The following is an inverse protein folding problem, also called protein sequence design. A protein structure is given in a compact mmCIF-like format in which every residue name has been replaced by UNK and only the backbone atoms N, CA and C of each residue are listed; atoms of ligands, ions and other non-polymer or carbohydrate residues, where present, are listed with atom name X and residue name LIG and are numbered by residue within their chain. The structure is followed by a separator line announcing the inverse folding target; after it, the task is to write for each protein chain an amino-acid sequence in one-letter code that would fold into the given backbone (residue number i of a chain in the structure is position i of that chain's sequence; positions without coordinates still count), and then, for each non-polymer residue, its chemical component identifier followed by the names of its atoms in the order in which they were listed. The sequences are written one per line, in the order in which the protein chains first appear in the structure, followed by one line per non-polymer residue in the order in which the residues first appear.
data_IF_446558250780
#
_entry.id   IF_446558250780
#
_cell.length_a   1.000
_cell.length_b   1.000
_cell.length_c   1.000
_cell.angle_alpha   90.00
_cell.angle_beta   90.00
_cell.angle_gamma   90.00
#
_symmetry.space_group_name_H-M   'P 1'
#
loop_
_entity.id
_entity.type
_entity.pdbx_description
1 polymer ?
#
# COMPACT_ATOMS: atom_id res chain seq x y z
N UNK A 1 9.24 8.99 7.38
CA UNK A 1 8.33 8.01 6.65
C UNK A 1 7.09 8.59 7.37
N UNK A 2 6.00 9.00 6.63
CA UNK A 2 4.21 9.21 7.21
C UNK A 2 4.14 8.27 7.19
N UNK A 3 3.38 7.98 7.79
CA UNK A 3 1.96 6.23 7.73
C UNK A 3 0.72 6.68 6.92
N UNK A 4 1.11 5.53 5.88
CA UNK A 4 -0.26 5.86 5.68
C UNK A 4 -1.29 4.93 5.89
N UNK A 5 -2.80 5.83 5.45
CA UNK A 5 -4.21 5.34 6.47
C UNK A 5 -4.63 3.55 6.33
N UNK A 6 -4.20 2.77 7.06
CA UNK A 6 -4.93 1.67 6.71
C UNK A 6 -6.07 1.54 7.14
N UNK A 7 -6.97 1.26 6.00
CA UNK A 7 -8.07 0.60 6.12
C UNK A 7 -8.82 -0.28 7.02
N UNK A 8 -9.80 -0.41 8.39
CA UNK A 8 -9.36 -1.51 9.22
C UNK A 8 -8.67 -1.04 10.56
N UNK A 9 -7.82 -0.43 10.05
CA UNK A 9 -6.30 -0.59 11.42
C UNK A 9 -7.29 0.98 12.25
N UNK A 10 -6.93 0.83 13.92
CA UNK A 10 -6.96 1.89 14.67
C UNK A 10 -6.14 2.94 15.02
N UNK A 11 -6.28 4.10 14.92
CA UNK A 11 -5.67 5.12 15.07
C UNK A 11 -6.01 5.91 16.79
N UNK A 12 -4.57 6.60 17.24
CA UNK A 12 -4.84 7.18 18.90
C UNK A 12 -4.69 8.62 18.39
N UNK A 13 -4.92 9.57 18.35
CA UNK A 13 -4.88 10.95 18.10
C UNK A 13 -3.92 11.83 19.18
N UNK A 14 -2.61 11.77 19.30
CA UNK A 14 -2.35 12.29 20.93
C UNK A 14 -1.95 13.74 20.93
N UNK A 15 -2.72 15.30 19.98
CA UNK A 15 -3.09 16.15 19.77
C UNK A 15 -4.61 15.95 20.94
N UNK A 16 -5.55 15.23 20.80
CA UNK A 16 -7.09 15.55 20.86
C UNK A 16 -7.52 14.71 22.43
N UNK A 17 -6.35 14.71 23.46
CA UNK A 17 -6.37 13.66 24.37
C UNK A 17 -6.57 12.07 23.94
N UNK A 18 -5.84 11.27 22.84
CA UNK A 18 -6.09 10.13 22.75
C UNK A 18 -6.88 9.63 22.59
N UNK A 19 -7.76 10.12 21.24
CA UNK A 19 -8.92 10.54 20.63
C UNK A 19 -8.94 9.22 19.30
N UNK A 20 -9.38 7.98 19.96
CA UNK A 20 -9.15 6.55 19.56
C UNK A 20 -10.39 6.68 18.09
N UNK A 21 -9.77 5.89 16.70
CA UNK A 21 -11.04 6.34 15.79
C UNK A 21 -10.42 5.28 15.00
N UNK A 22 -11.16 3.80 13.96
CA UNK A 22 -11.31 3.16 13.02
C UNK A 22 -11.11 3.50 11.88
N UNK A 23 -10.05 3.67 10.62
CA UNK A 23 -10.38 4.17 9.58
C UNK A 23 -11.46 2.89 8.74
N UNK A 24 -12.10 3.17 8.32
CA UNK A 24 -13.41 2.53 7.59
C UNK A 24 -12.98 2.73 6.23
N UNK A 25 -12.43 3.55 5.60
CA UNK A 25 -11.92 3.84 4.02
C UNK A 25 -10.93 4.82 3.62
N UNK A 26 -9.93 4.71 2.51
CA UNK A 26 -9.46 5.61 2.23
C UNK A 26 -9.46 5.33 0.60
N UNK A 27 -9.60 6.68 -0.12
CA UNK A 27 -9.63 7.06 -1.22
C UNK A 27 -8.64 8.55 -1.61
N UNK A 28 -7.37 7.08 -2.28
CA UNK A 28 -6.43 7.45 -2.82
C UNK A 28 -6.51 8.57 -3.70
N UNK A 29 -7.69 8.54 -4.84
CA UNK A 29 -8.37 9.49 -5.48
C UNK A 29 -7.98 10.70 -5.39
N UNK A 30 -9.16 10.90 -4.15
CA UNK A 30 -9.35 12.21 -3.50
C UNK A 30 -8.59 12.58 -2.57
N UNK A 31 -7.74 11.55 -1.91
CA UNK A 31 -7.22 12.03 -0.72
C UNK A 31 -7.86 12.26 0.40
N UNK A 32 -8.59 11.56 0.37
CA UNK A 32 -9.53 11.49 1.40
C UNK A 32 -9.79 10.18 2.61
N UNK A 33 -10.19 10.86 3.92
CA UNK A 33 -10.08 9.52 4.89
C UNK A 33 -11.27 9.40 5.27
N UNK A 34 -12.17 8.00 5.18
CA UNK A 34 -13.46 7.86 6.38
C UNK A 34 -13.11 7.17 7.62
N UNK A 35 -13.38 7.88 8.56
CA UNK A 35 -13.06 7.49 10.16
C UNK A 35 -14.35 7.18 11.32
N UNK A 36 -14.09 6.66 12.15
CA UNK A 36 -15.31 6.43 12.57
C UNK A 36 -14.60 6.25 14.31
N UNK A 37 -15.30 7.16 14.87
CA UNK A 37 -14.92 7.18 16.87
C UNK A 37 -15.73 6.41 17.74
N UNK A 38 -15.37 5.89 19.03
CA UNK A 38 -15.92 4.96 19.74
C UNK A 38 -16.98 5.23 19.93
N UNK A 39 -17.49 6.73 20.04
CA UNK A 39 -19.07 7.12 19.87
C UNK A 39 -20.10 6.20 18.67
N UNK A 40 -19.51 6.01 17.80
CA UNK A 40 -20.04 5.51 16.18
C UNK A 40 -20.45 6.67 15.73
N UNK A 41 -19.63 7.64 15.72
CA UNK A 41 -20.12 9.08 14.93
C UNK A 41 -18.52 9.22 13.88
N UNK A 42 -19.15 9.11 12.74
CA UNK A 42 -18.10 9.10 11.54
C UNK A 42 -17.29 10.36 11.14
N UNK A 43 -16.32 10.37 10.49
CA UNK A 43 -15.49 11.67 10.31
C UNK A 43 -15.03 11.49 8.98
N UNK A 44 -14.15 12.59 8.29
CA UNK A 44 -13.59 12.57 6.67
C UNK A 44 -12.62 13.54 7.41
N UNK A 45 -11.24 12.72 6.84
CA UNK A 45 -9.66 13.62 6.93
C UNK A 45 -9.13 13.73 5.81
N UNK A 46 -8.63 14.72 5.56
CA UNK A 46 -7.98 15.10 4.16
C UNK A 46 -6.73 14.04 4.30
N UNK A 47 -6.43 13.63 3.18
CA UNK A 47 -4.72 13.45 3.48
C UNK A 47 -3.64 14.07 3.63
N UNK A 48 -3.99 15.07 3.45
CA UNK A 48 -2.88 16.76 4.20
C UNK A 48 -3.04 16.72 5.55
N UNK A 49 -3.92 16.92 6.40
CA UNK A 49 -4.24 17.03 7.10
C UNK A 49 -3.80 15.50 8.34
N UNK A 50 -4.37 14.55 8.04
CA UNK A 50 -3.83 12.97 8.32
C UNK A 50 -1.89 13.22 8.21
N UNK A 51 -1.46 13.75 7.45
CA UNK A 51 -0.14 13.79 7.59
C UNK A 51 0.73 14.97 8.37
N UNK A 52 -0.38 16.15 8.82
CA UNK A 52 -0.17 17.35 9.64
C UNK A 52 -0.35 16.26 11.43
N UNK A 53 -1.06 15.46 11.47
CA UNK A 53 -1.65 15.06 12.43
C UNK A 53 -0.84 14.23 13.63
N UNK A 54 -0.31 14.10 14.45
CA UNK A 54 0.54 13.17 15.79
C UNK A 54 -0.43 11.84 15.73
N UNK A 55 -0.56 10.75 14.38
CA UNK A 55 -1.50 10.07 14.90
C UNK A 55 -0.69 8.27 15.25
N UNK A 56 -1.06 7.71 15.67
CA UNK A 56 -0.23 6.60 16.65
C UNK A 56 -0.97 4.87 16.27
N UNK A 57 -0.78 4.13 15.45
CA UNK A 57 -1.55 2.97 15.30
C UNK A 57 -1.68 2.20 16.10
N UNK A 58 -2.54 2.19 16.35
CA UNK A 58 -3.14 1.01 17.64
C UNK A 58 -3.36 -0.52 16.65
N UNK A 59 -2.11 -1.46 17.44
CA UNK A 59 -2.18 -2.81 17.32
C UNK A 59 -3.60 -3.67 17.65
N UNK A 60 -4.55 -3.79 16.08
CA UNK A 60 -5.89 -4.39 16.23
C UNK A 60 -5.21 -5.95 16.42
N UNK A 61 -6.44 -6.43 17.02
CA UNK A 61 -5.48 -8.14 17.42
C UNK A 61 -5.88 -9.23 16.05
N UNK A 62 -6.20 -8.28 14.93
CA UNK A 62 -6.09 -8.74 13.35
C UNK A 62 -4.94 -8.69 12.65
N UNK A 63 -4.22 -9.58 13.03
CA UNK A 63 -3.16 -10.04 12.46
C UNK A 63 -1.97 -8.83 11.22
N UNK A 64 -0.77 -8.96 11.18
CA UNK A 64 0.12 -8.80 10.18
C UNK A 64 -0.43 -8.83 8.86
N UNK A 65 -0.34 -7.79 8.35
CA UNK A 65 0.22 -7.31 6.83
C UNK A 65 1.46 -6.05 7.23
N UNK A 66 2.17 -6.11 7.73
CA UNK A 66 3.71 -5.59 7.54
C UNK A 66 4.13 -5.58 6.37
N UNK A 67 3.81 -4.82 5.47
CA UNK A 67 4.18 -4.21 4.29
C UNK A 67 4.71 -3.13 4.15
N UNK A 68 5.46 -2.88 5.77
CA UNK A 68 6.23 -1.51 5.00
C UNK A 68 6.84 -1.48 4.43
N UNK A 69 6.68 -0.41 3.40
CA UNK A 69 7.29 0.56 2.68
C UNK A 69 8.86 -0.09 2.40
N UNK A 70 8.65 -0.76 1.08
CA UNK A 70 9.67 -1.40 -0.06
C UNK A 70 10.17 -0.27 -1.22
N UNK A 71 10.05 1.14 -1.02
CA UNK A 71 10.49 1.70 -1.66
C UNK A 71 12.30 1.46 -1.86
N UNK A 72 12.54 0.86 -3.14
CA UNK A 72 14.13 1.32 -3.94
C UNK A 72 14.52 0.29 -4.55
N UNK A 73 14.69 0.54 -6.05
CA UNK A 73 15.58 0.95 -6.75
C UNK A 73 16.72 -0.47 -7.04
N UNK A 74 15.96 -1.39 -8.07
CA UNK A 74 16.88 -1.71 -8.89
C UNK A 74 16.17 -2.04 -10.38
N UNK A 75 16.58 -0.41 -11.03
CA UNK A 75 16.84 -0.52 -12.51
C UNK A 75 18.49 -0.99 -12.44
N UNK A 76 18.56 -2.15 -13.02
CA UNK A 76 19.49 -2.37 -13.81
C UNK A 76 18.90 -3.28 -15.32
N UNK A 77 18.79 -2.24 -16.57
CA UNK A 77 19.00 -2.46 -17.59
C UNK A 77 20.21 -3.75 -17.83
N UNK A 78 20.09 -4.90 -18.63
CA UNK A 78 21.39 -5.24 -18.97
C UNK A 78 21.07 -6.77 -19.27
N UNK A 79 20.47 -6.77 -20.95
CA UNK A 79 21.56 -7.18 -21.85
C UNK A 79 21.40 -8.80 -21.82
N UNK A 80 20.38 -9.34 -22.82
CA UNK A 80 21.10 -9.99 -24.49
C UNK A 80 20.08 -10.62 -25.03
N UNK A 81 19.94 -10.45 -26.36
CA UNK A 81 19.72 -10.38 -27.21
C UNK A 81 19.85 -12.39 -27.75
N UNK A 82 18.78 -12.74 -28.00
CA UNK A 82 19.26 -14.56 -28.21
C UNK A 82 18.49 -14.50 -29.47
N UNK A 83 19.33 -14.17 -30.54
CA UNK A 83 19.33 -14.72 -31.53
C UNK A 83 19.83 -16.60 -31.79
N UNK A 84 18.79 -17.25 -31.94
CA UNK A 84 19.35 -18.49 -32.20
C UNK A 84 18.39 -19.10 -32.96
N UNK A 85 18.19 -19.17 -34.18
CA UNK A 85 18.47 -19.96 -35.03
C UNK A 85 18.15 -21.82 -34.86
N UNK A 86 16.93 -21.81 -34.93
CA UNK A 86 16.64 -23.50 -35.72
C UNK A 86 16.45 -23.85 -36.91
N UNK A 87 17.38 -23.90 -37.14
CA UNK A 87 17.28 -24.71 -38.93
C UNK A 87 16.52 -25.54 -38.97
N UNK A 88 15.76 -25.59 -39.94
CA UNK A 88 14.68 -26.37 -40.11
C UNK A 88 15.19 -27.90 -40.75
N UNK A 89 15.57 -28.46 -40.27
CA UNK A 89 16.03 -30.21 -40.94
C UNK A 89 15.25 -30.66 -42.06
N UNK A 90 15.18 -30.51 -42.82
CA UNK A 90 14.35 -30.83 -43.93
C UNK A 90 15.07 -32.34 -44.73
N UNK A 91 14.68 -33.42 -44.23
CA UNK A 91 15.46 -35.08 -45.00
C UNK A 91 14.17 -36.11 -44.96
N UNK A 92 13.34 -35.97 -46.22
CA UNK A 92 12.81 -36.92 -46.68
C UNK A 92 12.95 -37.00 -48.00
N UNK A 93 13.71 -37.84 -47.97
CA UNK A 93 14.23 -39.10 -48.81
C UNK A 93 13.13 -39.19 -49.85
N UNK A 94 13.13 -39.44 -51.38
CA UNK A 94 12.61 -39.50 -52.37
C UNK A 94 13.72 -40.67 -53.19
N UNK A 95 13.79 -41.65 -53.50
CA UNK A 95 14.36 -42.66 -54.95
C UNK A 95 13.81 -42.79 -55.94
#
# INVERSE_FOLDING_TARGET
MHEEPVVGAFYEDLEENGRTFEVLAFDENDGTIEVRYSDGTTDEIDLDDWYGMDLEQLESDEEEDDTDDVVDSDATDDDTDVDDDEELDDDDDEG
#
